data_IF_408027729669
#
_entry.id   IF_408027729669
#
_cell.length_a   1.000
_cell.length_b   1.000
_cell.length_c   1.000
_cell.angle_alpha   90.00
_cell.angle_beta   90.00
_cell.angle_gamma   90.00
#
_symmetry.space_group_name_H-M   'P 1'
#
loop_
_entity.id
_entity.type
_entity.pdbx_description
1 polymer ?
#
# COMPACT_ATOMS: atom_id res chain seq x y z
N UNK A 1 -2.98 -17.72 -14.25
CA UNK A 1 -3.17 -16.80 -15.04
C UNK A 1 -2.71 -15.46 -13.93
N UNK A 2 -1.63 -14.76 -14.55
CA UNK A 2 -1.54 -13.31 -13.89
C UNK A 2 -3.07 -12.63 -13.65
N UNK A 3 -3.17 -12.21 -12.85
CA UNK A 3 -3.50 -10.94 -12.00
C UNK A 3 -4.18 -9.89 -12.77
N UNK A 4 -5.72 -10.39 -14.17
CA UNK A 4 -5.82 -9.18 -14.70
C UNK A 4 -6.58 -7.91 -14.19
N UNK A 5 -5.71 -6.77 -13.77
CA UNK A 5 -6.05 -6.30 -13.74
C UNK A 5 -7.31 -5.17 -14.38
N UNK A 6 -8.41 -4.58 -13.59
CA UNK A 6 -9.69 -4.90 -14.45
C UNK A 6 -10.22 -3.07 -14.06
N UNK A 7 -9.05 -1.92 -13.85
CA UNK A 7 -9.49 -0.83 -14.06
C UNK A 7 -10.33 -0.16 -14.55
N UNK A 8 -10.97 -0.63 -16.00
CA UNK A 8 -11.72 0.46 -16.93
C UNK A 8 -13.06 -0.33 -16.69
N UNK A 9 -13.27 -1.53 -15.92
CA UNK A 9 -14.89 -1.86 -15.42
C UNK A 9 -15.26 -0.60 -14.42
N UNK A 10 -16.48 0.55 -14.98
CA UNK A 10 -16.97 1.23 -14.25
C UNK A 10 -17.54 1.40 -12.76
N UNK A 11 -17.42 -0.26 -12.42
CA UNK A 11 -17.33 0.25 -10.82
C UNK A 11 -16.05 0.03 -10.12
N UNK A 12 -14.94 -0.38 -10.80
CA UNK A 12 -13.58 -0.29 -10.18
C UNK A 12 -12.85 0.88 -10.05
N UNK A 13 -13.09 1.83 -10.90
CA UNK A 13 -12.60 3.38 -10.65
C UNK A 13 -12.64 4.24 -9.64
N UNK A 14 -13.87 3.56 -8.93
CA UNK A 14 -14.19 4.78 -7.75
C UNK A 14 -13.26 3.98 -6.64
N UNK A 15 -12.94 2.96 -6.35
CA UNK A 15 -12.48 2.44 -5.72
C UNK A 15 -11.01 2.67 -5.92
N UNK A 16 -10.46 2.52 -7.34
CA UNK A 16 -8.86 3.46 -7.52
C UNK A 16 -8.94 4.47 -7.17
N UNK A 17 -9.89 5.43 -7.60
CA UNK A 17 -9.75 6.72 -6.61
C UNK A 17 -9.80 6.91 -5.33
N UNK A 18 -10.45 6.13 -4.23
CA UNK A 18 -9.96 6.58 -2.51
C UNK A 18 -8.77 6.01 -2.57
N UNK A 19 -8.14 5.05 -3.20
CA UNK A 19 -6.68 4.19 -2.89
C UNK A 19 -6.09 5.50 -2.96
N UNK A 20 -5.93 6.32 -4.14
CA UNK A 20 -5.25 7.56 -4.99
C UNK A 20 -5.22 8.09 -3.81
N UNK A 21 -6.07 8.71 -3.38
CA UNK A 21 -6.60 10.02 -2.46
C UNK A 21 -5.50 9.55 -0.89
N UNK A 22 -6.09 8.24 -0.56
CA UNK A 22 -5.72 7.75 0.65
C UNK A 22 -4.11 7.60 0.40
N UNK A 23 -3.41 7.31 -0.57
CA UNK A 23 -2.01 7.38 -0.70
C UNK A 23 -1.60 8.67 -0.71
N UNK A 24 -2.06 9.61 -1.11
CA UNK A 24 -1.70 11.28 -1.61
C UNK A 24 -1.94 11.92 0.20
N UNK A 25 -2.91 11.62 0.44
CA UNK A 25 -2.91 12.23 1.93
C UNK A 25 -2.05 11.34 3.27
N UNK A 26 -1.41 9.61 3.01
CA UNK A 26 -0.41 9.34 3.84
C UNK A 26 1.15 10.17 3.16
N UNK A 27 1.28 10.43 2.10
CA UNK A 27 2.37 11.05 1.32
C UNK A 27 2.57 12.70 2.11
N UNK A 28 1.52 13.36 2.22
CA UNK A 28 1.63 14.81 2.64
C UNK A 28 1.59 14.72 3.98
N UNK A 29 1.02 13.43 4.99
CA UNK A 29 1.61 13.76 6.55
C UNK A 29 2.75 13.14 6.25
N UNK A 30 3.00 11.83 5.86
CA UNK A 30 4.68 11.76 5.73
C UNK A 30 5.65 12.80 5.64
N UNK A 31 5.74 13.48 4.60
CA UNK A 31 6.27 14.74 4.36
C UNK A 31 6.44 15.93 5.47
N UNK A 32 5.21 16.01 6.18
CA UNK A 32 5.59 16.72 7.34
C UNK A 32 5.89 16.18 8.22
N UNK A 33 5.89 14.99 8.33
CA UNK A 33 6.56 14.29 9.88
C UNK A 33 7.86 14.82 9.51
N UNK A 34 8.51 14.27 8.02
CA UNK A 34 9.48 14.53 7.75
C UNK A 34 10.12 16.12 7.90
N UNK A 35 9.47 16.90 7.69
CA UNK A 35 9.83 18.29 7.50
C UNK A 35 9.94 18.87 9.14
N UNK A 36 8.98 18.38 10.25
CA UNK A 36 9.31 18.51 11.24
C UNK A 36 10.39 17.82 12.29
N UNK A 37 10.22 16.88 12.42
CA UNK A 37 11.73 15.73 12.88
C UNK A 37 12.91 15.87 12.26
N UNK A 38 12.93 15.53 10.94
CA UNK A 38 13.58 15.35 10.43
C UNK A 38 14.83 15.98 9.70
N UNK A 39 14.32 17.54 9.94
CA UNK A 39 14.78 18.85 9.35
C UNK A 39 15.19 18.45 7.78
N UNK A 40 14.48 18.26 7.12
CA UNK A 40 14.16 18.28 5.48
C UNK A 40 13.56 18.94 4.86
N UNK A 41 14.67 20.21 4.84
CA UNK A 41 13.94 21.50 4.62
C UNK A 41 13.98 22.06 2.84
N UNK A 42 14.39 21.34 1.66
CA UNK A 42 14.83 21.23 0.51
C UNK A 42 13.35 21.03 -0.66
N UNK A 43 12.89 21.64 -1.21
CA UNK A 43 11.80 22.24 -1.82
C UNK A 43 12.09 21.03 -3.06
N UNK A 44 12.65 20.86 -3.50
CA UNK A 44 12.96 19.84 -4.78
C UNK A 44 12.96 18.40 -4.28
N UNK A 45 13.08 18.36 -3.13
CA UNK A 45 12.87 16.86 -2.34
C UNK A 45 11.92 16.78 -2.08
N UNK A 46 10.76 17.55 -1.35
CA UNK A 46 9.10 18.12 -0.95
C UNK A 46 8.32 18.21 -1.99
N UNK A 47 8.46 18.50 -3.24
CA UNK A 47 7.53 18.32 -4.56
C UNK A 47 7.43 17.32 -5.51
N UNK A 48 8.61 16.73 -6.03
CA UNK A 48 8.50 15.92 -6.66
C UNK A 48 8.80 14.34 -7.08
N UNK A 49 8.98 14.04 -5.41
CA UNK A 49 9.48 12.83 -5.26
C UNK A 49 7.99 12.53 -4.26
N UNK A 50 7.16 13.04 -3.71
CA UNK A 50 6.10 13.02 -2.95
C UNK A 50 5.27 12.11 -4.68
N UNK A 51 5.38 12.61 -5.71
CA UNK A 51 4.46 12.51 -6.21
C UNK A 51 4.54 10.74 -7.25
N UNK A 52 6.59 10.77 -7.69
CA UNK A 52 6.80 9.19 -7.44
C UNK A 52 6.33 7.98 -6.55
N UNK A 53 6.78 8.49 -5.09
CA UNK A 53 6.28 7.71 -4.09
C UNK A 53 4.68 7.10 -4.15
N UNK A 54 4.06 8.23 -4.08
CA UNK A 54 2.60 8.08 -4.18
C UNK A 54 1.94 7.31 -5.17
N UNK A 55 2.33 7.67 -6.10
CA UNK A 55 2.23 6.49 -7.65
C UNK A 55 2.55 5.04 -6.97
N UNK A 56 3.86 5.14 -6.74
CA UNK A 56 4.24 3.59 -6.34
C UNK A 56 3.39 3.19 -4.76
N UNK A 57 3.02 3.70 -3.78
CA UNK A 57 2.56 3.19 -2.79
C UNK A 57 0.67 2.97 -3.95
N UNK A 58 0.76 3.51 -4.26
CA UNK A 58 -0.86 3.67 -4.93
C UNK A 58 -1.32 1.58 -6.03
N UNK A 59 -0.06 1.62 -6.86
CA UNK A 59 0.33 0.66 -7.80
C UNK A 59 0.48 -0.20 -6.21
N UNK A 60 1.06 -0.39 -5.32
CA UNK A 60 1.31 -1.93 -4.52
C UNK A 60 -0.07 -1.92 -3.58
N UNK A 61 -0.87 -1.08 -3.18
CA UNK A 61 -2.26 -1.07 -2.74
C UNK A 61 -2.74 -1.68 -3.87
N UNK A 62 -3.05 -0.93 -5.03
CA UNK A 62 -3.65 -1.70 -6.00
C UNK A 62 -3.47 -3.38 -6.23
N UNK A 63 -2.58 -4.01 -6.49
CA UNK A 63 -1.74 -5.07 -6.41
C UNK A 63 -2.03 -5.74 -5.53
N UNK A 64 -2.46 -5.31 -3.98
CA UNK A 64 -2.89 -5.88 -2.87
C UNK A 64 -4.20 -5.81 -2.70
N UNK A 65 -4.80 -5.24 -2.97
CA UNK A 65 -6.32 -5.05 -3.39
C UNK A 65 -6.82 -6.17 -4.43
N UNK A 66 -6.80 -6.27 -5.63
CA UNK A 66 -6.90 -7.37 -6.80
C UNK A 66 -6.74 -8.51 -5.95
N UNK A 67 -5.63 -8.94 -5.22
CA UNK A 67 -5.31 -9.99 -4.36
C UNK A 67 -6.09 -10.44 -3.79
N UNK A 68 -6.56 -9.88 -2.49
CA UNK A 68 -7.30 -9.69 -1.83
C UNK A 68 -9.13 -9.64 -2.35
N UNK A 69 -9.38 -9.02 -3.44
CA UNK A 69 -10.95 -8.98 -4.40
C UNK A 69 -11.27 -10.66 -5.04
N UNK A 70 -10.09 -11.00 -5.35
CA UNK A 70 -10.00 -12.14 -6.13
C UNK A 70 -10.03 -13.46 -4.89
N UNK A 71 -9.46 -13.45 -4.20
CA UNK A 71 -10.01 -14.21 -3.42
C UNK A 71 -11.20 -14.05 -2.35
N UNK A 72 -11.68 -12.82 -2.43
CA UNK A 72 -13.07 -12.96 -1.92
C UNK A 72 -13.92 -13.56 -2.48
N UNK A 73 -13.77 -12.93 -3.99
CA UNK A 73 -15.10 -13.61 -4.87
C UNK A 73 -15.53 -15.30 -4.80
N UNK A 74 -14.00 -16.19 -4.81
CA UNK A 74 -13.49 -17.52 -4.83
C UNK A 74 -14.61 -18.11 -3.53
N UNK A 75 -13.99 -17.09 -2.04
CA UNK A 75 -14.74 -17.97 -0.91
C UNK A 75 -16.31 -17.46 -0.98
N UNK A 76 -17.32 -16.37 -1.79
CA UNK A 76 -18.21 -15.90 -1.81
C UNK A 76 -19.15 -17.02 -2.57
N UNK A 77 -18.54 -17.74 -3.31
CA UNK A 77 -18.77 -18.32 -4.27
C UNK A 77 -19.01 -20.37 -3.32
N UNK A 78 -17.78 -20.54 -2.46
CA UNK A 78 -17.99 -21.42 -1.72
C UNK A 78 -18.78 -21.15 -0.47
N UNK A 79 -18.87 -19.74 0.20
CA UNK A 79 -19.75 -20.19 1.23
C UNK A 79 -21.06 -19.65 1.16
N UNK A 80 -21.64 -19.92 0.06
CA UNK A 80 -23.31 -19.90 -0.31
C UNK A 80 -23.37 -21.55 -0.20
N UNK A 81 -22.21 -21.95 0.21
CA UNK A 81 -22.52 -24.02 0.78
C UNK A 81 -22.57 -23.59 2.13
N UNK A 82 -22.11 -23.00 2.72
CA UNK A 82 -22.01 -23.39 4.52
C UNK A 82 -23.11 -21.69 5.37
N UNK A 83 -23.28 -22.43 6.29
CA UNK A 83 -24.20 -21.78 7.29
C UNK A 83 -23.29 -20.48 7.71
N UNK A 84 -24.55 -19.29 7.89
CA UNK A 84 -23.68 -17.94 8.25
C UNK A 84 -23.13 -17.97 9.88
N UNK A 85 -22.49 -17.77 10.27
CA UNK A 85 -22.05 -17.61 11.71
C UNK A 85 -22.29 -15.93 11.87
N UNK A 86 -23.20 -15.60 13.19
CA UNK A 86 -23.35 -14.32 13.43
C UNK A 86 -22.40 -14.43 14.42
N UNK A 87 -21.19 -13.51 14.36
CA UNK A 87 -20.88 -12.58 15.20
C UNK A 87 -19.76 -11.83 14.45
N UNK A 88 -19.82 -10.22 14.67
CA UNK A 88 -19.04 -9.69 14.03
C UNK A 88 -18.96 -8.26 15.03
N UNK A 89 -17.75 -8.47 15.82
CA UNK A 89 -16.92 -6.87 16.09
C UNK A 89 -16.79 -5.95 15.45
N UNK A 90 -17.18 -4.63 15.89
CA UNK A 90 -17.24 -3.40 14.90
C UNK A 90 -15.45 -2.92 14.30
N UNK A 91 -14.10 -3.59 14.98
CA UNK A 91 -13.34 -3.40 14.32
C UNK A 91 -12.80 -4.53 13.15
N UNK A 92 -14.17 -5.75 13.22
CA UNK A 92 -13.76 -6.32 12.19
C UNK A 92 -14.40 -5.98 11.07
N UNK A 93 -15.66 -4.92 11.17
CA UNK A 93 -16.40 -4.20 10.26
C UNK A 93 -15.70 -3.24 9.11
N UNK A 94 -14.63 -2.25 10.12
CA UNK A 94 -13.73 -1.56 9.93
C UNK A 94 -12.41 -2.01 8.89
N UNK A 95 -11.61 -3.15 9.46
CA UNK A 95 -11.04 -4.12 8.73
C UNK A 95 -11.78 -4.82 7.62
N UNK A 96 -13.16 -5.12 7.32
CA UNK A 96 -14.19 -5.60 6.29
C UNK A 96 -14.40 -4.84 4.90
N UNK A 97 -13.99 -3.63 5.26
CA UNK A 97 -13.94 -2.57 4.20
C UNK A 97 -12.79 -2.52 2.97
N UNK A 98 -13.46 -2.94 1.76
CA UNK A 98 -12.72 -3.49 1.37
C UNK A 98 -10.74 -2.92 0.47
N UNK A 99 -10.67 -1.44 0.85
CA UNK A 99 -9.98 -0.52 0.65
C UNK A 99 -8.95 -0.52 1.49
N UNK A 100 -9.55 -0.09 2.91
CA UNK A 100 -8.50 -0.19 4.06
C UNK A 100 -7.71 -1.22 4.32
N UNK A 101 -7.79 -2.21 4.47
CA UNK A 101 -6.38 -3.10 4.53
C UNK A 101 -5.59 -2.89 3.25
N UNK A 102 -5.97 -3.32 1.92
CA UNK A 102 -4.82 -2.74 1.23
C UNK A 102 -3.79 -1.87 1.28
N UNK A 103 -4.25 -0.75 1.84
CA UNK A 103 -3.76 0.65 2.01
C UNK A 103 -2.88 0.20 3.70
N UNK A 104 -3.54 -0.01 4.47
CA UNK A 104 -3.04 -0.14 5.78
C UNK A 104 -1.76 -1.27 5.54
N UNK A 105 -1.96 -2.27 4.80
CA UNK A 105 -0.81 -3.00 4.70
C UNK A 105 0.39 -2.30 4.06
N UNK A 106 -0.20 -1.35 2.88
CA UNK A 106 0.98 -0.90 2.02
C UNK A 106 1.55 0.02 2.88
N UNK A 107 1.16 0.70 3.52
CA UNK A 107 1.46 2.12 4.64
C UNK A 107 2.93 1.75 5.68
N UNK A 108 1.94 0.12 6.56
CA UNK A 108 2.87 -0.36 7.33
C UNK A 108 4.55 -1.03 6.86
N UNK A 109 4.28 -1.52 5.71
CA UNK A 109 5.38 -1.98 4.85
C UNK A 109 5.82 -0.99 4.19
N UNK A 110 5.79 0.09 3.89
CA UNK A 110 6.15 1.01 3.39
C UNK A 110 7.19 1.61 4.87
N UNK A 111 6.37 1.91 5.80
CA UNK A 111 6.81 2.55 6.98
C UNK A 111 8.28 1.78 7.33
N UNK A 112 8.24 0.82 7.61
CA UNK A 112 9.19 -0.09 8.48
C UNK A 112 9.97 -0.63 7.78
N UNK A 113 9.96 -0.20 6.08
CA UNK A 113 11.26 -0.55 5.31
C UNK A 113 12.02 0.47 5.28
N UNK A 114 10.80 1.70 5.00
CA UNK A 114 11.72 3.61 4.96
C UNK A 114 12.36 3.54 6.34
N UNK A 115 12.21 3.09 8.08
CA UNK A 115 12.52 3.17 8.44
C UNK A 115 14.11 2.40 8.50
N UNK A 116 13.72 1.16 8.70
CA UNK A 116 15.19 0.04 8.18
C UNK A 116 16.09 0.78 7.20
N UNK A 117 15.45 1.34 5.80
CA UNK A 117 16.30 1.80 5.01
C UNK A 117 17.36 3.38 5.65
N UNK A 118 16.39 4.26 5.92
CA UNK A 118 16.62 5.72 6.86
C UNK A 118 17.90 5.01 7.58
N UNK A 119 17.85 4.18 8.78
CA UNK A 119 18.80 3.81 10.11
C UNK A 119 20.18 3.61 9.31
N UNK A 120 19.75 3.06 7.91
CA UNK A 120 21.04 2.27 6.90
C UNK A 120 21.89 3.96 6.19
N UNK A 121 21.18 4.55 5.47
CA UNK A 121 21.76 5.25 5.09
C UNK A 121 22.04 6.42 5.78
N UNK A 122 21.58 7.15 6.99
CA UNK A 122 21.53 8.14 8.18
C UNK A 122 23.28 7.81 8.69
N UNK A 123 23.94 6.69 8.66
CA UNK A 123 24.87 6.14 8.92
C UNK A 123 25.92 7.14 8.23
N UNK A 124 25.72 7.10 6.72
CA UNK A 124 26.58 7.44 5.81
C UNK A 124 26.45 8.96 4.93
N UNK A 125 25.02 9.53 4.74
CA UNK A 125 24.64 10.42 4.03
C UNK A 125 23.98 11.21 5.50
N UNK A 126 23.71 12.93 4.07
CA UNK A 126 23.22 13.33 5.48
C UNK A 126 22.03 13.43 5.25
N UNK A 127 20.91 13.97 6.15
CA UNK A 127 19.58 13.56 6.69
C UNK A 127 18.85 14.22 5.39
N UNK A 128 19.19 15.23 4.80
CA UNK A 128 17.83 14.95 3.50
C UNK A 128 18.35 13.79 2.32
N UNK A 129 19.69 13.60 1.67
CA UNK A 129 20.12 12.97 1.03
C UNK A 129 19.86 11.37 1.70
N UNK A 130 20.03 10.74 3.15
CA UNK A 130 19.02 9.28 3.25
C UNK A 130 17.51 9.48 3.48
N UNK A 131 17.07 10.58 3.67
CA UNK A 131 15.64 10.72 3.52
C UNK A 131 15.10 9.89 2.20
N UNK A 132 15.80 11.36 1.03
CA UNK A 132 15.48 10.48 -0.26
C UNK A 132 15.64 9.07 -0.89
N UNK A 133 16.82 9.06 -0.37
CA UNK A 133 17.00 7.50 -0.90
C UNK A 133 16.73 6.87 0.16
N UNK A 134 16.02 6.41 0.95
CA UNK A 134 15.19 5.59 2.09
C UNK A 134 13.76 6.27 1.47
N UNK A 135 13.49 6.58 1.31
CA UNK A 135 11.71 7.21 0.94
C UNK A 135 11.91 6.45 -0.89
N UNK A 136 12.84 6.59 -1.51
CA UNK A 136 12.63 6.16 -2.80
C UNK A 136 13.03 4.23 -3.02
N UNK A 137 14.20 3.98 -2.06
CA UNK A 137 14.37 2.25 -1.94
C UNK A 137 13.24 2.06 -1.47
N UNK A 138 12.60 2.17 -0.23
CA UNK A 138 10.99 1.80 0.18
C UNK A 138 10.06 1.54 -0.71
N UNK A 139 9.98 3.08 -1.79
CA UNK A 139 8.42 2.55 -2.24
C UNK A 139 8.86 1.62 -3.61
N UNK A 140 10.07 1.28 -3.75
CA UNK A 140 10.51 -0.16 -5.21
C UNK A 140 10.56 -1.07 -4.16
N UNK A 141 11.13 -1.40 -2.89
CA UNK A 141 10.89 -2.30 -2.18
C UNK A 141 9.43 -2.94 -1.90
N UNK A 142 8.87 -1.81 -1.60
CA UNK A 142 7.20 -1.89 -1.14
C UNK A 142 6.42 -2.66 -3.10
N UNK A 143 6.56 -2.16 -3.85
CA UNK A 143 6.27 -2.56 -5.40
C UNK A 143 6.91 -4.14 -5.50
N UNK A 144 8.09 -4.51 -5.37
CA UNK A 144 8.45 -6.11 -5.72
C UNK A 144 7.82 -6.61 -4.02
N UNK A 145 7.40 -6.51 -2.39
CA UNK A 145 6.77 -7.09 -1.74
C UNK A 145 4.89 -7.39 -2.05
N UNK A 146 4.73 -6.19 -2.85
CA UNK A 146 3.63 -6.05 -3.33
C UNK A 146 3.33 -7.36 -4.99
N UNK A 147 4.03 -7.21 -5.28
CA UNK A 147 4.49 -8.05 -6.60
C UNK A 147 4.43 -9.81 -6.04
N UNK A 148 5.54 -9.79 -4.70
CA UNK A 148 5.43 -11.38 -3.79
C UNK A 148 4.39 -11.43 -3.45
N UNK A 149 3.38 -10.59 -2.42
CA UNK A 149 1.94 -11.06 -2.25
C UNK A 149 1.12 -11.25 -3.13
N UNK A 150 0.99 -11.10 -4.62
CA UNK A 150 0.04 -10.90 -5.45
C UNK A 150 0.80 -12.76 -5.69
N UNK A 151 1.95 -12.78 -5.80
CA UNK A 151 2.58 -14.49 -6.62
C UNK A 151 1.87 -15.16 -4.98
N UNK A 152 2.13 -15.12 -4.02
CA UNK A 152 1.81 -16.68 -2.91
C UNK A 152 0.79 -16.58 -2.30
N UNK A 153 -0.08 -14.99 -2.23
CA UNK A 153 -1.18 -15.17 -1.60
C UNK A 153 -2.52 -15.83 -2.95
N UNK A 154 -2.42 -14.79 -4.16
CA UNK A 154 -3.51 -15.32 -4.75
C UNK A 154 -3.14 -16.99 -5.46
N UNK A 155 -1.91 -17.21 -5.65
CA UNK A 155 -1.38 -18.31 -6.15
C UNK A 155 -1.47 -19.72 -5.24
N UNK A 156 -1.42 -19.40 -3.72
CA UNK A 156 -1.60 -20.56 -2.67
C UNK A 156 -3.13 -20.42 -2.27
N UNK A 157 -3.71 -19.60 -2.53
CA UNK A 157 -5.34 -19.87 -2.16
C UNK A 157 -5.87 -19.54 -3.61
N UNK A 158 -5.43 -20.14 -4.72
CA UNK A 158 -6.06 -19.79 -5.64
C UNK A 158 -6.12 -21.86 -6.30
N UNK A 159 -5.43 -22.82 -5.37
CA UNK A 159 -5.04 -23.63 -5.54
C UNK A 159 -5.81 -24.89 -4.15
#
# INVERSE_FOLDING_TARGET
MPIRIRWRSKDYIGYGLILLGGCGLFQTFFILFAQYFLLVANYFIIIIIPIGTTLALFYSSLIIFESFAEVRRRNKLRSQFRRPSKEVQTLKRFLAFPITLPLLISFIVFVILFIVAYLIFGTFLNNQLSFLISENVSAILLLLVANGFERYYAKIRRY
#
